data_IF_912552385021
#
_entry.id   IF_912552385021
#
_cell.length_a   1.000
_cell.length_b   1.000
_cell.length_c   1.000
_cell.angle_alpha   90.00
_cell.angle_beta   90.00
_cell.angle_gamma   90.00
#
_symmetry.space_group_name_H-M   'P 1'
#
loop_
_entity.id
_entity.type
_entity.pdbx_description
1 polymer ?
#
# COMPACT_ATOMS: atom_id res chain seq x y z
N UNK A 1 -28.92 -66.62 -26.00
CA UNK A 1 -27.12 -66.49 -24.87
C UNK A 1 -27.52 -65.08 -24.42
N UNK A 2 -28.84 -63.96 -24.95
CA UNK A 2 -28.79 -62.83 -24.41
C UNK A 2 -28.77 -62.58 -22.68
N UNK A 3 -30.24 -63.16 -22.06
CA UNK A 3 -30.25 -63.23 -20.93
C UNK A 3 -29.92 -63.79 -19.77
N UNK A 4 -28.61 -64.18 -19.88
CA UNK A 4 -27.51 -64.36 -18.41
C UNK A 4 -26.81 -62.97 -18.38
N UNK A 5 -26.52 -62.37 -19.08
CA UNK A 5 -25.51 -61.20 -19.50
C UNK A 5 -26.88 -59.97 -18.44
N UNK A 6 -27.87 -59.80 -18.71
CA UNK A 6 -28.84 -58.90 -17.51
C UNK A 6 -28.82 -59.26 -16.62
N UNK A 7 -28.80 -60.66 -16.21
CA UNK A 7 -29.24 -61.06 -14.83
C UNK A 7 -28.20 -60.59 -14.41
N UNK A 8 -26.87 -61.15 -14.51
CA UNK A 8 -25.63 -60.73 -13.98
C UNK A 8 -25.38 -59.27 -13.95
N UNK A 9 -25.76 -58.51 -14.67
CA UNK A 9 -25.97 -56.86 -14.34
C UNK A 9 -26.66 -56.67 -13.24
N UNK A 10 -27.84 -56.99 -13.03
CA UNK A 10 -29.08 -56.34 -12.07
C UNK A 10 -28.40 -57.24 -10.50
N UNK A 11 -28.00 -58.49 -10.62
CA UNK A 11 -27.29 -58.87 -9.35
C UNK A 11 -26.22 -57.97 -9.12
N UNK A 12 -25.45 -57.40 -9.61
CA UNK A 12 -23.72 -56.82 -9.59
C UNK A 12 -24.43 -55.44 -8.90
N UNK A 13 -25.25 -54.80 -9.64
CA UNK A 13 -25.28 -53.28 -9.41
C UNK A 13 -26.42 -53.68 -7.93
N UNK A 14 -27.18 -54.56 -7.35
CA UNK A 14 -28.20 -55.04 -6.46
C UNK A 14 -27.03 -55.07 -4.92
N UNK A 15 -25.59 -55.84 -5.45
CA UNK A 15 -24.66 -56.57 -4.52
C UNK A 15 -23.66 -54.96 -4.31
N UNK A 16 -23.48 -54.54 -5.15
CA UNK A 16 -23.13 -52.99 -5.27
C UNK A 16 -23.53 -51.94 -4.10
N UNK A 17 -24.98 -51.82 -4.09
CA UNK A 17 -25.89 -51.21 -3.37
C UNK A 17 -26.11 -51.47 -2.07
N UNK A 18 -26.23 -52.79 -1.80
CA UNK A 18 -26.04 -53.03 -0.65
C UNK A 18 -24.63 -53.21 0.20
N UNK A 19 -23.44 -53.30 -0.45
CA UNK A 19 -22.51 -52.88 -0.10
C UNK A 19 -21.94 -51.70 0.92
N UNK A 20 -22.90 -50.56 -0.34
CA UNK A 20 -22.82 -49.42 0.47
C UNK A 20 -24.04 -49.32 1.66
N UNK A 21 -24.94 -49.71 1.63
CA UNK A 21 -26.02 -49.88 2.82
C UNK A 21 -25.21 -50.80 3.61
N UNK A 22 -24.84 -51.77 3.89
CA UNK A 22 -24.25 -52.33 4.72
C UNK A 22 -23.10 -51.44 5.39
N UNK A 23 -22.23 -50.09 5.21
CA UNK A 23 -21.09 -49.47 5.46
C UNK A 23 -21.25 -47.71 5.55
N UNK A 24 -22.22 -47.67 5.32
CA UNK A 24 -22.96 -46.09 5.26
C UNK A 24 -21.80 -45.49 6.12
N UNK A 25 -21.30 -45.56 7.36
CA UNK A 25 -20.55 -44.67 8.00
C UNK A 25 -19.51 -44.58 7.51
N UNK A 26 -18.92 -45.77 6.67
CA UNK A 26 -17.33 -45.70 6.36
C UNK A 26 -17.13 -44.82 5.10
N UNK A 27 -18.29 -45.33 3.84
CA UNK A 27 -18.77 -44.82 2.78
C UNK A 27 -18.95 -43.05 3.15
N UNK A 28 -19.28 -42.65 3.79
CA UNK A 28 -19.62 -41.29 4.41
C UNK A 28 -18.71 -40.66 4.95
N UNK A 29 -18.03 -40.92 5.49
CA UNK A 29 -16.58 -40.74 6.14
C UNK A 29 -15.30 -40.25 5.18
N UNK A 30 -15.26 -41.64 4.03
CA UNK A 30 -14.48 -41.19 2.94
C UNK A 30 -14.93 -40.13 2.00
N UNK A 31 -16.32 -39.97 1.59
CA UNK A 31 -16.76 -39.07 1.07
C UNK A 31 -16.64 -37.77 1.65
N UNK A 32 -17.18 -37.67 2.77
CA UNK A 32 -16.94 -36.09 3.79
C UNK A 32 -15.26 -36.06 3.25
N UNK A 33 -13.92 -37.09 3.88
CA UNK A 33 -12.84 -36.28 3.61
C UNK A 33 -12.47 -36.28 1.93
N UNK A 34 -13.07 -36.78 1.16
CA UNK A 34 -12.97 -36.03 -0.24
C UNK A 34 -13.72 -34.99 -0.68
N UNK A 35 -14.55 -34.37 0.14
CA UNK A 35 -15.11 -33.97 0.08
C UNK A 35 -14.42 -32.48 0.47
N UNK A 36 -13.92 -32.43 1.77
CA UNK A 36 -13.21 -31.30 2.47
C UNK A 36 -11.47 -30.91 1.69
N UNK A 37 -11.30 -32.19 1.52
CA UNK A 37 -10.18 -32.22 0.56
C UNK A 37 -10.24 -31.41 -0.46
N UNK A 38 -11.42 -31.50 -1.78
CA UNK A 38 -11.74 -30.60 -2.65
C UNK A 38 -12.03 -29.57 -2.52
N UNK A 39 -12.73 -29.16 -1.28
CA UNK A 39 -12.80 -27.56 -0.78
C UNK A 39 -11.96 -27.23 -0.81
N UNK A 40 -11.10 -27.45 0.01
CA UNK A 40 -9.77 -26.95 0.48
C UNK A 40 -8.80 -26.60 -0.51
N UNK A 41 -8.37 -27.37 -1.72
CA UNK A 41 -8.11 -26.98 -2.69
C UNK A 41 -8.57 -26.16 -3.32
N UNK A 42 -9.63 -26.67 -3.96
CA UNK A 42 -10.59 -25.44 -4.79
C UNK A 42 -10.62 -23.70 -4.15
N UNK A 43 -10.64 -24.11 -2.54
CA UNK A 43 -10.63 -22.45 -1.85
C UNK A 43 -9.25 -22.03 -2.27
N UNK A 44 -8.33 -22.73 -2.00
CA UNK A 44 -7.03 -22.37 -2.27
C UNK A 44 -6.48 -21.65 -3.71
N UNK A 45 -6.85 -22.56 -4.85
CA UNK A 45 -6.89 -21.82 -6.14
C UNK A 45 -7.61 -20.51 -6.47
N UNK A 46 -8.75 -20.55 -5.68
CA UNK A 46 -9.22 -19.00 -6.06
C UNK A 46 -9.10 -17.83 -5.30
N UNK A 47 -8.81 -18.54 -3.62
CA UNK A 47 -8.14 -17.19 -2.97
C UNK A 47 -7.13 -16.15 -3.90
N UNK A 48 -6.14 -16.56 -4.72
CA UNK A 48 -4.84 -15.74 -4.71
C UNK A 48 -5.11 -15.29 -5.94
N UNK A 49 -6.11 -15.74 -7.29
CA UNK A 49 -6.19 -14.82 -8.53
C UNK A 49 -7.33 -14.13 -7.71
N UNK A 50 -8.56 -13.94 -6.74
CA UNK A 50 -9.16 -13.04 -6.48
C UNK A 50 -8.19 -11.77 -5.35
N UNK A 51 -7.62 -12.36 -4.73
CA UNK A 51 -6.72 -11.40 -3.87
C UNK A 51 -5.58 -10.44 -4.54
N UNK A 52 -5.10 -11.10 -5.49
CA UNK A 52 -4.43 -10.40 -6.87
C UNK A 52 -5.38 -9.05 -7.60
N UNK A 53 -6.53 -9.67 -7.94
CA UNK A 53 -7.58 -8.76 -8.56
C UNK A 53 -8.05 -7.65 -8.05
N UNK A 54 -8.19 -8.16 -6.43
CA UNK A 54 -9.11 -6.95 -5.12
C UNK A 54 -7.43 -6.57 -5.75
N UNK A 55 -6.06 -6.40 -5.42
CA UNK A 55 -5.04 -5.64 -5.24
C UNK A 55 -4.97 -4.89 -6.52
N UNK A 56 -5.13 -4.72 -7.74
CA UNK A 56 -5.25 -4.88 -9.18
C UNK A 56 -5.94 -3.21 -8.87
N UNK A 57 -7.24 -3.95 -8.81
CA UNK A 57 -8.24 -2.86 -8.70
C UNK A 57 -7.77 -1.56 -7.92
N UNK A 58 -7.89 -2.22 -6.61
CA UNK A 58 -7.04 -0.76 -5.89
C UNK A 58 -5.96 0.05 -6.31
N UNK A 59 -4.60 -0.67 -6.88
CA UNK A 59 -3.68 -0.21 -7.41
C UNK A 59 -4.18 0.95 -8.32
N UNK A 60 -5.01 0.52 -9.37
CA UNK A 60 -5.54 1.17 -10.23
C UNK A 60 -6.45 2.85 -9.91
N UNK A 61 -7.40 2.42 -8.92
CA UNK A 61 -8.18 3.16 -8.72
C UNK A 61 -7.54 4.30 -7.63
N UNK A 62 -6.45 4.16 -7.12
CA UNK A 62 -5.91 4.83 -6.14
C UNK A 62 -4.67 5.34 -6.91
N UNK A 63 -4.36 5.03 -7.89
CA UNK A 63 -3.12 5.19 -9.39
C UNK A 63 -2.04 5.52 -8.73
N UNK A 64 -1.88 4.36 -8.16
CA UNK A 64 -0.44 4.25 -6.92
C UNK A 64 0.39 4.03 -8.14
N UNK A 65 1.91 4.58 -7.71
CA UNK A 65 3.06 4.60 -7.87
C UNK A 65 3.81 3.41 -7.42
N UNK A 66 4.10 3.54 -9.04
CA UNK A 66 5.07 2.19 -9.79
C UNK A 66 6.41 2.51 -8.52
N UNK A 67 7.03 3.67 -8.52
CA UNK A 67 8.04 3.88 -7.69
C UNK A 67 8.51 5.02 -6.71
N UNK A 68 8.46 5.17 -5.52
CA UNK A 68 8.90 6.17 -4.95
C UNK A 68 10.00 7.24 -4.85
N UNK A 69 10.62 8.09 -4.90
CA UNK A 69 11.99 8.67 -4.64
C UNK A 69 11.88 9.43 -3.22
N UNK A 70 12.72 9.06 -2.56
CA UNK A 70 12.96 9.77 -0.94
C UNK A 70 14.46 10.61 -0.50
N UNK A 71 13.88 11.86 -0.20
CA UNK A 71 15.14 12.48 -0.21
C UNK A 71 15.63 13.08 1.28
N UNK A 72 16.27 12.51 1.94
CA UNK A 72 16.47 12.82 3.35
C UNK A 72 16.60 14.31 3.46
N UNK A 73 17.33 14.84 2.23
CA UNK A 73 17.81 16.47 2.16
C UNK A 73 17.15 17.31 1.53
N UNK A 74 15.81 16.71 0.75
CA UNK A 74 14.92 16.95 -0.34
C UNK A 74 15.51 16.79 -1.80
N UNK A 75 14.43 17.10 -2.72
CA UNK A 75 14.78 16.76 -3.97
C UNK A 75 14.97 18.73 -4.26
N UNK A 76 16.15 18.83 -4.53
CA UNK A 76 17.02 20.57 -5.27
C UNK A 76 16.00 20.74 -6.54
N UNK A 77 16.39 21.69 -6.80
CA UNK A 77 15.65 22.08 -8.31
C UNK A 77 16.32 20.85 -9.75
N UNK A 78 17.58 20.34 -9.75
CA UNK A 78 18.08 19.84 -10.54
C UNK A 78 17.01 18.61 -10.27
N UNK A 79 18.05 18.28 -8.74
CA UNK A 79 16.48 16.87 -9.18
C UNK A 79 15.27 16.82 -9.46
N UNK A 80 14.57 18.11 -9.41
CA UNK A 80 13.31 17.88 -9.94
C UNK A 80 13.20 18.41 -11.62
N UNK A 81 13.62 18.47 -11.58
CA UNK A 81 14.22 19.45 -13.32
C UNK A 81 14.48 17.89 -14.24
N UNK A 82 15.25 17.18 -13.66
CA UNK A 82 15.85 15.46 -14.09
C UNK A 82 14.63 14.43 -13.83
N UNK A 83 13.73 14.66 -12.74
CA UNK A 83 12.64 13.93 -12.69
C UNK A 83 11.20 14.14 -13.46
N UNK A 84 11.07 15.64 -13.57
CA UNK A 84 9.60 16.16 -14.35
C UNK A 84 10.44 15.56 -15.66
N UNK A 85 11.41 15.95 -16.93
CA UNK A 85 12.23 15.00 -17.69
C UNK A 85 12.26 14.05 -18.23
N UNK A 86 11.67 12.84 -17.19
CA UNK A 86 11.64 11.31 -17.04
C UNK A 86 11.11 11.22 -18.69
N UNK A 87 11.37 10.63 -19.38
CA UNK A 87 10.42 10.09 -21.07
C UNK A 87 9.87 8.95 -20.17
N UNK A 88 8.39 8.90 -20.41
CA UNK A 88 7.60 8.32 -20.19
C UNK A 88 7.08 7.40 -18.96
N UNK A 89 7.24 8.73 -18.07
CA UNK A 89 6.76 8.19 -16.65
C UNK A 89 6.04 9.84 -15.82
N UNK A 90 5.37 9.59 -15.11
CA UNK A 90 4.41 11.00 -14.83
C UNK A 90 5.05 11.04 -13.03
N UNK A 91 5.13 11.93 -12.93
CA UNK A 91 5.87 12.51 -11.73
C UNK A 91 4.72 13.20 -10.62
N UNK A 92 4.39 13.49 -9.52
CA UNK A 92 3.62 14.06 -8.48
C UNK A 92 5.03 14.01 -7.44
N UNK A 93 5.77 15.46 -7.27
CA UNK A 93 5.84 15.81 -6.21
C UNK A 93 5.00 15.89 -5.00
N UNK A 94 5.80 16.06 -3.55
CA UNK A 94 5.28 16.08 -2.22
C UNK A 94 6.24 16.20 -1.02
N UNK A 95 5.42 16.33 0.32
CA UNK A 95 6.12 16.29 1.13
C UNK A 95 5.81 15.08 2.31
N UNK A 96 6.74 14.89 2.86
CA UNK A 96 6.62 13.21 3.83
C UNK A 96 8.06 14.05 5.07
N UNK A 97 7.17 13.87 6.42
CA UNK A 97 7.99 13.66 7.58
C UNK A 97 7.23 13.29 8.97
N UNK A 98 8.50 12.75 9.74
CA UNK A 98 7.98 11.93 10.33
C UNK A 98 7.90 12.70 11.81
N UNK A 99 7.15 12.74 12.27
CA UNK A 99 6.78 13.50 13.93
C UNK A 99 5.90 12.54 14.88
N UNK A 100 5.87 12.96 16.24
CA UNK A 100 5.23 12.23 17.59
C UNK A 100 3.84 12.54 17.71
N UNK A 101 3.20 12.04 18.00
CA UNK A 101 1.86 12.88 18.67
C UNK A 101 2.61 13.26 20.10
N UNK A 102 1.72 14.40 20.48
CA UNK A 102 2.02 15.36 21.89
C UNK A 102 2.21 14.48 23.10
N UNK A 103 3.05 14.20 23.69
CA UNK A 103 3.43 13.73 24.99
C UNK A 103 3.17 11.94 25.07
N UNK A 104 3.56 11.81 23.82
CA UNK A 104 3.66 10.60 23.12
C UNK A 104 4.91 9.78 22.62
N UNK A 105 5.30 8.76 22.31
CA UNK A 105 6.02 8.22 21.85
C UNK A 105 5.88 7.34 20.26
N UNK A 106 4.21 7.68 20.07
CA UNK A 106 3.83 7.54 19.24
C UNK A 106 4.65 8.01 17.75
N UNK A 107 4.93 7.55 16.37
CA UNK A 107 5.64 8.57 15.61
C UNK A 107 4.20 8.45 14.48
N UNK A 108 4.36 9.42 13.99
CA UNK A 108 3.03 9.76 13.11
C UNK A 108 3.75 10.55 11.50
N UNK A 109 3.79 10.04 10.42
CA UNK A 109 4.02 10.16 9.17
C UNK A 109 2.85 11.25 8.58
N UNK A 110 3.67 12.13 8.54
CA UNK A 110 2.69 12.91 7.97
C UNK A 110 3.40 13.46 6.53
N UNK A 111 1.99 13.58 5.11
CA UNK A 111 2.24 13.63 4.16
C UNK A 111 1.55 15.04 3.87
N UNK A 112 1.88 15.48 2.51
CA UNK A 112 0.94 16.56 1.93
C UNK A 112 0.17 15.78 1.08
N UNK A 113 -1.07 16.10 0.93
CA UNK A 113 -1.85 15.83 -0.07
C UNK A 113 -1.59 15.53 -1.93
N UNK A 114 -1.74 14.72 -1.86
CA UNK A 114 -1.97 14.31 -3.15
C UNK A 114 -2.81 14.55 -4.46
N UNK A 115 -3.02 14.97 -5.52
CA UNK A 115 -3.54 15.13 -6.38
C UNK A 115 -3.98 14.14 -7.47
N UNK A 116 -2.58 13.42 -8.17
CA UNK A 116 -2.97 12.37 -9.10
C UNK A 116 -2.32 11.08 -8.89
N UNK A 117 -1.40 11.20 -8.12
CA UNK A 117 -0.33 9.52 -7.97
C UNK A 117 -0.68 9.41 -6.74
N UNK A 118 -0.94 8.00 -6.13
CA UNK A 118 -1.11 7.47 -4.82
C UNK A 118 -2.17 8.15 -4.29
N UNK A 119 -3.13 8.37 -4.59
CA UNK A 119 -4.69 8.86 -4.20
C UNK A 119 -4.81 8.59 -2.56
N UNK A 120 -5.04 9.24 -1.95
CA UNK A 120 -5.92 9.08 -0.55
C UNK A 120 -6.95 8.83 -0.67
N UNK A 121 -7.97 7.70 -0.21
CA UNK A 121 -9.05 6.95 -0.34
C UNK A 121 -9.74 7.25 1.23
N UNK A 122 -10.84 8.72 1.47
CA UNK A 122 -11.30 9.15 2.64
C UNK A 122 -12.44 7.65 2.45
N UNK A 123 -12.50 7.82 3.76
CA UNK A 123 -13.55 6.94 4.35
C UNK A 123 -14.45 7.41 5.17
N UNK A 124 -14.03 8.51 5.73
CA UNK A 124 -15.04 9.11 6.36
C UNK A 124 -14.69 10.42 6.56
N UNK A 125 -15.54 12.14 5.97
CA UNK A 125 -15.28 13.22 6.20
C UNK A 125 -14.86 13.18 4.80
N UNK A 126 -13.30 14.57 4.86
CA UNK A 126 -12.84 14.83 3.48
C UNK A 126 -11.63 15.14 3.81
N UNK A 127 -10.39 15.21 2.52
CA UNK A 127 -9.17 15.69 2.83
C UNK A 127 -8.82 17.26 3.48
N UNK A 128 -7.85 17.19 4.04
CA UNK A 128 -7.87 19.04 4.35
C UNK A 128 -7.86 19.61 3.04
N UNK A 129 -8.12 20.87 3.32
CA UNK A 129 -8.40 22.22 2.71
C UNK A 129 -8.00 23.63 3.12
N UNK A 130 -7.92 23.19 4.64
CA UNK A 130 -6.71 24.53 5.36
C UNK A 130 -5.68 23.77 5.53
N UNK A 131 -5.16 25.18 6.15
CA UNK A 131 -3.72 24.92 7.02
C UNK A 131 -3.98 23.99 7.97
N UNK A 132 -4.89 24.32 9.14
CA UNK A 132 -5.18 23.37 10.34
C UNK A 132 -5.63 23.21 10.53
N UNK A 133 -6.16 21.70 9.39
CA UNK A 133 -6.81 20.80 8.58
C UNK A 133 -6.05 19.58 8.55
N UNK A 134 -6.37 18.31 8.79
CA UNK A 134 -5.59 16.97 9.41
C UNK A 134 -6.68 16.10 8.80
N UNK A 135 -6.11 15.36 7.71
CA UNK A 135 -7.21 13.52 7.83
C UNK A 135 -5.94 12.81 8.24
N UNK A 136 -6.59 11.86 9.21
CA UNK A 136 -6.00 11.01 9.82
C UNK A 136 -5.77 9.55 9.55
N UNK A 137 -5.24 8.40 9.42
CA UNK A 137 -5.40 7.12 9.45
C UNK A 137 -6.92 6.46 9.72
N UNK A 138 -7.84 5.70 8.62
CA UNK A 138 -8.73 5.49 8.94
C UNK A 138 -9.08 4.13 10.20
N UNK A 139 -7.68 3.56 10.26
CA UNK A 139 -7.84 2.59 12.20
C UNK A 139 -8.06 3.35 13.12
N UNK A 140 -7.22 4.63 12.98
CA UNK A 140 -7.71 5.32 14.43
C UNK A 140 -9.19 6.11 14.57
N UNK A 141 -10.15 6.12 13.95
CA UNK A 141 -11.21 6.47 14.05
C UNK A 141 -12.36 6.27 14.90
N UNK A 142 -11.99 4.79 15.94
CA UNK A 142 -12.81 4.35 17.10
C UNK A 142 -11.77 5.41 17.79
N UNK A 143 -10.79 5.87 17.79
CA UNK A 143 -9.63 6.40 18.99
C UNK A 143 -10.12 8.37 18.90
N UNK A 144 -10.08 9.03 17.28
CA UNK A 144 -10.57 10.40 17.66
C UNK A 144 -11.89 10.32 16.62
N UNK A 145 -11.84 11.40 16.53
CA UNK A 145 -13.64 11.85 15.98
C UNK A 145 -13.05 13.19 15.16
N UNK A 146 -14.00 13.24 13.95
CA UNK A 146 -13.70 14.88 13.07
C UNK A 146 -14.37 15.95 14.04
N UNK A 147 -13.82 16.97 13.65
CA UNK A 147 -13.70 18.23 14.66
C UNK A 147 -12.84 18.27 15.77
N UNK A 148 -12.08 17.14 16.16
CA UNK A 148 -11.51 17.29 17.45
C UNK A 148 -9.68 17.26 17.13
N UNK A 149 -9.33 18.27 17.94
CA UNK A 149 -8.04 18.67 17.51
C UNK A 149 -6.66 17.99 18.27
N UNK A 150 -6.30 17.82 17.14
CA UNK A 150 -4.29 16.69 17.84
C UNK A 150 -3.46 17.67 17.36
N UNK A 151 -2.73 17.53 18.11
CA UNK A 151 -1.34 17.76 18.63
C UNK A 151 -0.34 16.85 18.27
N UNK A 152 0.62 17.64 17.48
CA UNK A 152 2.37 17.16 16.97
C UNK A 152 2.90 17.50 17.45
N UNK A 153 3.65 16.43 18.12
CA UNK A 153 4.99 16.94 18.87
C UNK A 153 5.95 16.92 18.39
N UNK A 154 7.16 18.04 18.47
CA UNK A 154 8.04 18.19 17.84
C UNK A 154 9.65 17.87 18.69
N UNK A 155 10.56 16.68 18.57
CA UNK A 155 11.51 16.72 18.96
C UNK A 155 12.20 18.11 19.24
N UNK A 156 12.44 18.34 20.76
CA UNK A 156 13.49 19.56 20.93
C UNK A 156 14.84 19.52 20.22
N UNK A 157 15.18 21.22 19.83
CA UNK A 157 16.11 21.07 18.88
C UNK A 157 16.13 21.00 17.22
N UNK A 158 14.89 20.27 17.02
CA UNK A 158 14.96 19.65 15.49
C UNK A 158 14.15 20.74 15.14
N UNK A 159 14.38 21.43 13.89
CA UNK A 159 13.36 22.52 12.78
C UNK A 159 12.19 21.35 12.54
N UNK A 160 11.24 22.19 12.36
CA UNK A 160 9.75 22.10 12.64
C UNK A 160 9.77 21.79 11.21
N UNK A 161 9.58 21.11 10.14
CA UNK A 161 8.84 20.79 9.19
C UNK A 161 7.54 21.74 8.79
N UNK A 162 6.82 21.25 9.81
CA UNK A 162 5.40 21.82 9.69
C UNK A 162 5.20 23.39 10.33
N UNK A 163 4.50 24.42 9.55
CA UNK A 163 4.08 25.45 10.14
C UNK A 163 3.54 25.59 11.63
N UNK A 164 2.79 24.18 11.83
CA UNK A 164 1.63 23.86 12.71
C UNK A 164 2.06 22.94 13.83
N UNK A 165 1.74 23.22 15.12
CA UNK A 165 1.88 21.79 15.58
C UNK A 165 0.53 21.28 16.23
N UNK A 166 -0.60 21.75 16.21
CA UNK A 166 -2.24 21.58 16.38
C UNK A 166 -3.28 21.46 14.85
N UNK A 167 -3.78 20.83 14.86
CA UNK A 167 -4.55 20.26 13.41
C UNK A 167 -5.78 19.97 13.87
N UNK A 168 -7.03 20.09 13.20
CA UNK A 168 -8.27 20.32 13.40
C UNK A 168 -8.51 18.61 12.34
N UNK A 169 -9.04 17.67 12.73
CA UNK A 169 -9.54 16.11 12.41
C UNK A 169 -11.02 16.45 11.07
N UNK A 170 -10.67 16.67 9.86
CA UNK A 170 -11.51 16.78 8.87
C UNK A 170 -12.16 15.63 7.88
N UNK A 171 -11.12 14.14 8.50
CA UNK A 171 -12.16 13.08 8.02
C UNK A 171 -10.41 11.61 8.38
N UNK A 172 -10.82 10.56 7.84
CA UNK A 172 -10.09 9.64 7.64
C UNK A 172 -9.90 8.95 6.93
N UNK A 173 -8.78 8.17 6.47
CA UNK A 173 -7.74 7.98 4.81
C UNK A 173 -7.52 7.01 4.85
N UNK A 174 -7.45 5.98 4.01
CA UNK A 174 -6.65 4.99 3.90
C UNK A 174 -5.57 5.75 2.90
N UNK A 175 -3.75 5.28 3.14
CA UNK A 175 -3.19 5.68 2.59
C UNK A 175 -2.80 4.66 1.32
N UNK A 176 -2.67 5.21 0.03
CA UNK A 176 -2.16 4.06 -1.25
C UNK A 176 -0.74 3.60 -0.47
N UNK A 177 0.45 4.25 -0.35
CA UNK A 177 1.65 3.83 0.36
C UNK A 177 1.72 2.85 1.32
N UNK A 178 0.91 3.06 1.83
CA UNK A 178 1.11 1.91 3.90
C UNK A 178 -0.35 1.18 3.96
N UNK A 179 -0.17 -0.02 3.10
CA UNK A 179 -1.20 -1.27 3.38
C UNK A 179 -1.27 -1.51 4.72
N UNK A 180 -0.54 -2.16 5.43
CA UNK A 180 -0.11 -2.51 6.71
C UNK A 180 -0.56 -1.60 7.66
N UNK A 181 -1.59 -2.50 9.12
CA UNK A 181 -1.52 -1.55 9.96
C UNK A 181 -0.76 -1.84 11.23
N UNK A 182 -0.42 -3.42 11.15
CA UNK A 182 0.33 -3.76 11.61
C UNK A 182 1.91 -3.96 11.45
N UNK A 183 2.81 -3.45 10.50
CA UNK A 183 3.76 -2.88 10.22
C UNK A 183 3.80 -1.77 9.21
N UNK A 184 4.04 -0.63 9.61
CA UNK A 184 3.66 0.77 8.61
C UNK A 184 4.82 0.98 8.61
N UNK A 185 6.28 0.40 8.94
CA UNK A 185 7.39 0.83 8.61
C UNK A 185 7.76 1.59 9.70
N UNK A 186 9.21 1.71 9.64
CA UNK A 186 10.04 2.68 10.45
C UNK A 186 10.33 4.16 10.36
N UNK A 187 10.45 4.40 11.59
CA UNK A 187 10.59 6.07 11.56
C UNK A 187 11.23 6.74 12.22
N UNK A 188 12.19 7.60 12.31
CA UNK A 188 13.34 8.56 12.88
C UNK A 188 12.69 9.03 14.31
N UNK A 189 11.44 9.15 14.42
CA UNK A 189 10.67 9.74 15.41
C UNK A 189 10.49 9.54 16.50
N UNK A 190 10.10 9.49 17.60
CA UNK A 190 9.14 8.76 18.46
C UNK A 190 10.41 7.12 19.12
N UNK A 191 9.39 6.03 19.10
CA UNK A 191 10.14 4.58 19.63
C UNK A 191 10.50 4.32 17.91
N UNK A 192 10.64 4.72 17.29
CA UNK A 192 11.37 3.90 15.74
C UNK A 192 10.22 2.97 15.25
N UNK A 193 9.18 3.03 15.35
CA UNK A 193 8.06 2.78 14.74
C UNK A 193 7.12 3.53 14.58
N UNK A 194 6.48 3.55 12.74
CA UNK A 194 4.62 4.03 12.76
C UNK A 194 4.04 3.67 13.55
N UNK A 195 3.21 4.46 13.81
CA UNK A 195 2.02 4.21 14.72
C UNK A 195 0.69 4.46 14.17
N UNK A 196 1.11 5.82 12.81
CA UNK A 196 -0.17 6.24 11.79
C UNK A 196 0.48 7.04 11.31
N UNK A 197 -0.17 7.42 9.92
CA UNK A 197 0.04 8.49 9.32
C UNK A 197 -1.06 9.69 9.29
N UNK A 198 -0.98 11.04 8.26
CA UNK A 198 -2.02 11.64 8.25
C UNK A 198 -1.53 12.37 7.44
N UNK A 199 -2.35 13.14 7.04
CA UNK A 199 -2.66 14.40 5.23
C UNK A 199 -2.57 15.42 6.09
N UNK A 200 -1.77 16.71 5.22
CA UNK A 200 -1.99 17.93 5.62
C UNK A 200 -2.59 18.36 4.25
N UNK A 201 -2.26 19.78 3.80
CA UNK A 201 -2.31 20.85 2.58
C UNK A 201 -0.64 20.57 2.25
N UNK A 202 -0.27 21.08 1.10
CA UNK A 202 1.44 21.22 0.82
C UNK A 202 1.78 22.53 1.54
N UNK A 203 0.42 23.73 1.37
CA UNK A 203 1.10 24.97 2.14
C UNK A 203 1.76 24.86 4.01
N UNK A 204 0.93 23.85 4.31
CA UNK A 204 1.77 23.05 5.76
C UNK A 204 3.32 23.79 5.88
N UNK A 205 3.82 22.73 4.99
CA UNK A 205 5.48 22.39 5.10
C UNK A 205 6.01 23.58 5.10
N UNK A 206 7.20 23.74 5.40
CA UNK A 206 8.01 25.19 5.62
C UNK A 206 9.26 25.15 4.82
N UNK A 207 9.67 23.99 4.11
CA UNK A 207 11.06 23.46 2.89
C UNK A 207 9.98 24.25 1.94
N UNK A 208 11.23 25.02 1.00
CA UNK A 208 10.90 25.28 -0.44
C UNK A 208 11.18 24.09 -1.24
N UNK A 209 12.10 22.67 -0.76
CA UNK A 209 12.18 21.59 -1.78
C UNK A 209 11.66 20.74 -0.84
N UNK A 210 11.15 19.64 -2.12
CA UNK A 210 9.94 18.56 -2.18
C UNK A 210 11.07 17.57 -0.96
N UNK A 211 9.94 16.59 -0.35
CA UNK A 211 11.19 15.61 0.12
C UNK A 211 10.76 13.98 -0.58
N UNK A 212 9.45 13.84 -1.25
CA UNK A 212 9.51 12.65 -2.04
C UNK A 212 8.51 13.15 -3.23
N UNK A 213 9.19 12.17 -4.23
CA UNK A 213 9.04 12.11 -5.55
C UNK A 213 7.91 10.35 -5.76
N UNK A 214 6.72 10.58 -6.71
CA UNK A 214 5.82 9.31 -6.77
C UNK A 214 5.99 9.63 -8.37
N UNK A 215 6.18 8.59 -8.77
CA UNK A 215 6.90 7.82 -10.00
C UNK A 215 5.69 7.19 -11.20
N UNK A 216 5.16 7.14 -11.70
CA UNK A 216 4.27 6.13 -12.40
C UNK A 216 5.08 6.17 -14.20
N UNK A 217 5.22 4.77 -14.18
CA UNK A 217 5.81 4.80 -15.90
C UNK A 217 4.44 4.39 -16.89
N UNK A 218 4.61 4.98 -17.48
CA UNK A 218 3.50 4.40 -18.96
C UNK A 218 4.02 3.23 -19.29
N UNK A 219 5.17 2.52 -19.17
CA UNK A 219 5.24 1.26 -19.72
C UNK A 219 4.93 0.08 -19.11
N UNK A 220 4.60 0.43 -17.87
CA UNK A 220 3.65 0.03 -16.79
C UNK A 220 1.82 0.06 -16.42
N UNK A 221 1.62 0.66 -17.12
CA UNK A 221 0.47 0.93 -16.45
C UNK A 221 -0.84 -0.05 -17.41
N UNK A 222 -0.28 -1.03 -18.21
CA UNK A 222 -1.48 -1.96 -18.25
C UNK A 222 -0.62 -3.12 -17.95
N UNK A 223 0.53 -3.46 -17.04
CA UNK A 223 1.09 -4.83 -16.89
C UNK A 223 0.55 -4.99 -15.55
N UNK A 224 0.22 -6.45 -15.34
CA UNK A 224 -0.03 -6.83 -14.40
C UNK A 224 1.23 -6.48 -12.67
N UNK A 225 0.79 -5.99 -12.11
CA UNK A 225 1.57 -5.54 -11.01
C UNK A 225 2.36 -6.53 -10.12
N UNK A 226 1.24 -8.41 -10.10
CA UNK A 226 2.21 -9.49 -9.97
C UNK A 226 2.73 -10.17 -11.09
N UNK A 227 3.04 -10.26 -11.96
CA UNK A 227 3.92 -10.54 -12.76
C UNK A 227 5.43 -10.35 -13.05
N UNK A 228 5.92 -11.68 -13.28
CA UNK A 228 7.78 -11.25 -13.38
C UNK A 228 7.80 -10.20 -14.58
N UNK A 229 6.93 -9.93 -15.82
CA UNK A 229 7.24 -8.83 -16.41
C UNK A 229 7.32 -7.39 -16.10
N UNK A 230 6.43 -7.37 -15.54
CA UNK A 230 6.25 -6.15 -14.20
C UNK A 230 7.29 -6.00 -13.37
N UNK A 231 8.05 -7.16 -12.58
CA UNK A 231 9.10 -6.82 -11.98
C UNK A 231 10.36 -6.36 -13.01
N UNK A 232 10.67 -7.43 -13.64
CA UNK A 232 11.83 -6.77 -14.70
C UNK A 232 11.68 -5.46 -15.59
N UNK A 233 10.90 -4.96 -15.47
CA UNK A 233 10.28 -3.43 -16.52
C UNK A 233 10.43 -2.67 -15.28
N UNK A 234 10.23 -2.86 -14.00
CA UNK A 234 10.12 -1.97 -12.63
C UNK A 234 11.80 -1.96 -12.98
N UNK A 235 12.60 -3.11 -12.36
CA UNK A 235 13.96 -3.23 -12.53
C UNK A 235 14.97 -2.26 -13.52
N UNK A 236 14.50 -2.53 -15.24
CA UNK A 236 14.94 -1.35 -15.68
C UNK A 236 14.78 -0.02 -15.45
N UNK A 237 13.21 0.36 -15.22
CA UNK A 237 13.35 1.78 -15.30
C UNK A 237 14.14 1.87 -13.66
N UNK A 238 14.37 1.48 -12.62
CA UNK A 238 14.87 1.63 -11.07
C UNK A 238 16.18 1.97 -11.58
N UNK A 239 16.74 0.70 -12.31
CA UNK A 239 18.59 1.23 -12.74
C UNK A 239 18.63 2.02 -13.94
N UNK A 240 18.08 2.20 -14.32
CA UNK A 240 17.64 3.62 -15.40
C UNK A 240 17.87 5.38 -14.75
N UNK A 241 16.63 4.78 -13.86
CA UNK A 241 16.48 6.32 -12.79
C UNK A 241 17.87 6.37 -11.72
N UNK A 242 18.56 5.15 -11.17
CA UNK A 242 19.70 5.17 -11.03
C UNK A 242 20.85 5.57 -11.50
N UNK A 243 21.17 5.59 -12.87
CA UNK A 243 22.07 6.06 -13.76
C UNK A 243 22.37 7.82 -13.42
N UNK A 244 20.77 8.10 -13.81
CA UNK A 244 20.68 8.93 -14.02
C UNK A 244 20.60 10.35 -13.03
N UNK A 245 20.48 9.89 -12.07
CA UNK A 245 20.30 10.71 -10.84
C UNK A 245 21.93 10.42 -9.60
N UNK A 246 22.62 9.30 -10.04
CA UNK A 246 24.15 9.43 -9.48
C UNK A 246 24.74 10.41 -9.31
N UNK A 247 25.00 11.51 -10.28
CA UNK A 247 25.88 12.56 -10.43
C UNK A 247 25.35 13.66 -9.38
N UNK A 248 23.66 14.04 -8.91
CA UNK A 248 23.59 14.91 -8.45
C UNK A 248 23.70 14.64 -6.83
N UNK A 249 23.83 13.76 -6.41
CA UNK A 249 23.76 13.36 -5.34
C UNK A 249 25.62 13.67 -4.77
N UNK A 250 26.37 13.67 -5.67
CA UNK A 250 27.72 14.42 -5.66
C UNK A 250 28.10 15.66 -5.72
N UNK A 251 27.67 16.30 -6.56
CA UNK A 251 27.34 17.69 -6.74
C UNK A 251 26.96 18.14 -5.74
N UNK A 252 25.95 17.87 -5.15
CA UNK A 252 25.01 18.27 -3.73
C UNK A 252 26.36 18.17 -2.78
N UNK A 253 26.49 16.59 -2.23
CA UNK A 253 27.70 16.87 -1.31
C UNK A 253 29.29 17.85 -1.48
N UNK A 254 29.26 17.98 -2.23
CA UNK A 254 30.70 19.05 -2.54
C UNK A 254 29.94 20.20 -2.46
N UNK A 255 29.26 20.92 -3.17
CA UNK A 255 28.27 22.20 -2.66
C UNK A 255 28.46 22.58 -0.98
N UNK A 256 27.70 21.64 -0.63
CA UNK A 256 27.61 21.56 1.13
C UNK A 256 28.82 21.47 1.82
N UNK A 257 29.74 20.72 1.00
CA UNK A 257 31.50 21.38 2.05
C UNK A 257 31.88 22.09 1.77
N UNK A 258 31.28 23.01 0.77
CA UNK A 258 32.19 24.45 0.41
C UNK A 258 31.45 25.51 0.87
N UNK A 259 30.55 25.38 1.61
CA UNK A 259 29.23 26.44 2.53
C UNK A 259 29.57 26.10 3.92
#
# INVERSE_FOLDING_TARGET
MIWSTEMKRKTYWKDLLQSFTGSKGRFLSILTLMMLGSLALVGLKVASPNMERTAWYYIQKANLADMTVIADYGLDQADQEELQNLSGADVEFGFMTDLTLANTQDAIRIFSKTDKISKFEVTQGRLPEQEDELALADFWKDRYQIGQVIHLGQKKGSNSQLKRDSYTITGFVHSPDIFSTSDMGSSASGNGNLAAYGVVTEDNFKSSVYTIARLRFTSLTDVNPFSSDYEKKLEAEEAALKEQLADNGQARLEKMKKD
#
